data_IF_834348792836
#
_entry.id   IF_834348792836
#
_cell.length_a   1.000
_cell.length_b   1.000
_cell.length_c   1.000
_cell.angle_alpha   90.00
_cell.angle_beta   90.00
_cell.angle_gamma   90.00
#
_symmetry.space_group_name_H-M   'P 1'
#
loop_
_entity.id
_entity.type
_entity.pdbx_description
1 polymer ?
#
# COMPACT_ATOMS: atom_id res chain seq x y z
N UNK A 1 10.06 -1.93 -3.68
CA UNK A 1 10.90 -0.86 -3.06
C UNK A 1 10.23 0.89 -3.26
N UNK A 2 9.66 1.19 -4.50
CA UNK A 2 9.58 2.22 -5.61
C UNK A 2 7.91 2.33 -4.44
N UNK A 3 6.82 1.08 -4.98
CA UNK A 3 5.95 1.80 -4.34
C UNK A 3 5.70 1.43 -2.67
N UNK A 4 6.80 0.73 -2.11
CA UNK A 4 6.88 1.22 -0.27
C UNK A 4 7.30 2.83 -0.14
N UNK A 5 8.08 3.55 -1.22
CA UNK A 5 8.59 4.67 -0.57
C UNK A 5 7.46 5.80 -0.96
N UNK A 6 6.75 5.28 -2.94
CA UNK A 6 5.29 6.20 -2.44
C UNK A 6 4.30 6.29 -1.83
N UNK A 7 4.63 5.02 -1.16
CA UNK A 7 3.09 4.77 0.15
C UNK A 7 3.81 5.95 1.49
N UNK A 8 4.98 5.92 1.56
CA UNK A 8 4.97 6.74 2.32
C UNK A 8 5.34 8.15 1.83
N UNK A 9 5.75 8.81 1.02
CA UNK A 9 5.21 9.73 0.47
C UNK A 9 4.02 10.42 0.58
N UNK A 10 3.42 9.93 -0.42
CA UNK A 10 2.04 10.07 -0.33
C UNK A 10 1.17 10.54 1.01
N UNK A 11 1.02 9.10 1.67
CA UNK A 11 0.47 9.24 3.00
C UNK A 11 0.80 10.83 3.72
N UNK A 12 2.12 10.62 3.75
CA UNK A 12 2.68 11.31 4.16
C UNK A 12 2.44 12.96 4.02
N UNK A 13 2.32 13.16 2.43
CA UNK A 13 1.99 14.53 1.91
C UNK A 13 0.19 14.71 2.37
N UNK A 14 -0.68 13.27 2.54
CA UNK A 14 -1.89 13.79 2.46
C UNK A 14 -1.92 14.36 3.98
N UNK A 15 -1.51 13.68 4.65
CA UNK A 15 -1.36 14.51 6.42
C UNK A 15 -0.76 15.85 6.33
N UNK A 16 0.30 16.26 5.99
CA UNK A 16 0.96 17.66 5.43
C UNK A 16 -0.30 18.23 5.28
N UNK A 17 -0.63 17.94 4.16
CA UNK A 17 -1.97 19.03 3.45
C UNK A 17 -3.01 19.08 4.38
N UNK A 18 -4.11 18.24 4.55
CA UNK A 18 -5.11 18.07 5.04
C UNK A 18 -5.07 18.04 7.23
N UNK A 19 -4.04 18.50 7.80
CA UNK A 19 -3.60 18.22 8.88
C UNK A 19 -2.87 19.86 8.85
N UNK A 20 -1.70 19.75 8.90
CA UNK A 20 -1.18 20.90 8.82
C UNK A 20 -1.61 22.52 7.50
N UNK A 21 -1.65 22.25 6.75
CA UNK A 21 -1.95 22.89 5.73
C UNK A 21 -3.51 23.09 5.27
N UNK A 22 -4.01 23.05 5.97
CA UNK A 22 -5.42 22.67 5.84
C UNK A 22 -6.04 23.98 5.38
N UNK A 23 -5.65 25.05 6.17
CA UNK A 23 -6.40 26.21 5.64
C UNK A 23 -5.56 26.97 4.80
N UNK A 24 -4.48 26.71 4.34
CA UNK A 24 -3.89 27.38 3.03
C UNK A 24 -4.21 26.73 2.24
N UNK A 25 -4.38 25.39 1.94
CA UNK A 25 -5.05 24.49 0.80
C UNK A 25 -6.53 24.40 -0.08
N UNK A 26 -7.49 25.48 1.39
CA UNK A 26 -7.93 25.43 0.98
C UNK A 26 -8.76 26.43 -0.44
N UNK A 27 -9.21 26.12 -1.42
CA UNK A 27 -9.98 26.89 -2.19
C UNK A 27 -8.77 26.71 -3.26
N UNK A 28 -7.59 25.70 -2.77
CA UNK A 28 -6.23 25.21 -4.44
C UNK A 28 -6.59 23.95 -4.89
N UNK A 29 -6.10 23.95 -6.03
CA UNK A 29 -5.79 22.27 -6.42
C UNK A 29 -5.63 21.38 -5.20
N UNK A 30 -4.57 21.46 -4.13
CA UNK A 30 -3.96 21.10 -3.49
C UNK A 30 -4.94 20.30 -2.63
N UNK A 31 -6.23 21.17 -2.06
CA UNK A 31 -6.72 21.19 -1.42
C UNK A 31 -8.22 20.43 -1.74
N UNK A 32 -8.39 19.87 -2.65
CA UNK A 32 -9.48 19.21 -3.83
C UNK A 32 -9.16 17.78 -3.36
N UNK A 33 -10.02 17.21 -2.83
CA UNK A 33 -10.39 15.47 -2.57
C UNK A 33 -9.73 14.33 -3.91
N UNK A 34 -10.26 15.46 -5.37
CA UNK A 34 -9.37 14.60 -6.25
C UNK A 34 -8.05 14.14 -6.30
N UNK A 35 -7.23 15.47 -5.85
CA UNK A 35 -5.91 15.34 -5.42
C UNK A 35 -4.92 14.56 -5.33
N UNK A 36 -5.58 13.74 -4.12
CA UNK A 36 -4.46 13.01 -3.10
C UNK A 36 -5.07 11.74 -3.81
N UNK A 37 -5.76 11.20 -3.98
CA UNK A 37 -6.27 10.00 -4.90
C UNK A 37 -5.29 9.81 -6.35
N UNK A 38 -4.70 10.86 -6.35
CA UNK A 38 -4.21 10.72 -7.70
C UNK A 38 -2.77 10.04 -7.51
N UNK A 39 -2.07 10.47 -6.47
CA UNK A 39 -0.88 9.93 -6.22
C UNK A 39 -1.48 8.45 -4.93
N UNK A 40 -2.45 8.43 -4.92
CA UNK A 40 -2.74 7.38 -3.79
C UNK A 40 -3.03 6.00 -4.87
N UNK A 41 -3.47 6.72 -6.16
CA UNK A 41 -3.91 5.59 -7.58
C UNK A 41 -2.35 4.82 -7.63
N UNK A 42 -1.18 5.66 -8.14
CA UNK A 42 0.33 5.26 -8.47
C UNK A 42 0.70 4.60 -7.68
N UNK A 43 0.54 5.05 -6.49
CA UNK A 43 1.17 4.31 -4.87
C UNK A 43 0.88 2.81 -5.05
N UNK A 44 -0.59 2.85 -5.15
CA UNK A 44 -1.72 1.08 -4.69
C UNK A 44 -1.20 0.37 -5.99
N UNK A 45 -1.38 1.03 -7.17
CA UNK A 45 -0.74 0.15 -8.57
C UNK A 45 0.49 -0.61 -8.39
N UNK A 46 1.68 0.38 -7.78
CA UNK A 46 2.74 -0.27 -7.74
C UNK A 46 2.98 -0.80 -6.67
N UNK A 47 2.13 -0.85 -5.53
CA UNK A 47 2.30 -1.91 -4.58
C UNK A 47 1.80 -3.35 -5.07
N UNK A 48 0.37 -3.08 -5.74
CA UNK A 48 -0.09 -4.82 -6.54
C UNK A 48 1.12 -5.31 -7.27
N UNK A 49 1.54 -4.49 -8.26
CA UNK A 49 2.41 -5.06 -8.63
C UNK A 49 3.77 -5.89 -8.53
N UNK A 50 3.98 -4.78 -6.70
CA UNK A 50 5.16 -5.36 -5.92
C UNK A 50 4.51 -6.77 -5.22
N UNK A 51 3.15 -7.07 -4.96
CA UNK A 51 2.42 -8.09 -4.31
C UNK A 51 2.74 -9.19 -5.33
N UNK A 52 2.36 -8.93 -6.52
CA UNK A 52 3.07 -9.80 -7.70
C UNK A 52 4.01 -10.69 -7.54
N UNK A 53 5.29 -9.94 -7.52
CA UNK A 53 6.58 -10.00 -7.50
C UNK A 53 7.05 -10.53 -6.15
N UNK A 54 6.55 -10.63 -4.76
CA UNK A 54 6.44 -11.20 -3.62
C UNK A 54 6.30 -12.85 -3.53
N UNK A 55 4.64 -12.72 -4.42
CA UNK A 55 4.09 -14.18 -4.52
C UNK A 55 4.59 -15.15 -5.58
N UNK A 56 4.89 -14.31 -6.56
CA UNK A 56 5.64 -15.12 -7.62
C UNK A 56 7.06 -15.55 -6.99
N UNK A 57 7.74 -15.23 -6.65
CA UNK A 57 9.36 -15.63 -5.93
C UNK A 57 9.25 -16.97 -5.12
N UNK A 58 7.95 -16.97 -3.96
CA UNK A 58 7.38 -18.07 -3.22
C UNK A 58 6.59 -19.10 -3.55
N UNK A 59 6.32 -18.67 -4.59
CA UNK A 59 4.31 -19.27 -5.35
C UNK A 59 5.04 -21.21 -4.92
N UNK A 60 5.42 -21.66 -4.81
CA UNK A 60 5.82 -22.97 -5.06
C UNK A 60 6.27 -23.25 -3.27
N UNK A 61 6.46 -22.06 -2.51
CA UNK A 61 6.64 -22.69 -1.05
C UNK A 61 5.59 -21.88 -0.15
N UNK A 62 4.52 -21.46 -0.65
CA UNK A 62 3.21 -20.81 -0.13
C UNK A 62 2.20 -21.96 -0.21
N UNK A 63 1.56 -21.99 0.75
CA UNK A 63 0.44 -23.10 1.16
C UNK A 63 -0.80 -21.93 0.64
N UNK A 64 -1.87 -22.99 0.63
CA UNK A 64 -3.40 -22.14 0.19
C UNK A 64 -4.01 -21.26 1.12
N UNK A 65 -3.30 -21.67 2.72
CA UNK A 65 -3.81 -19.87 3.03
C UNK A 65 -2.94 -18.70 2.95
N UNK A 66 -1.84 -19.33 2.57
CA UNK A 66 -0.64 -17.70 2.15
C UNK A 66 -1.30 -17.52 1.15
N UNK A 67 -1.94 -18.39 -0.19
CA UNK A 67 -2.61 -17.51 -1.36
C UNK A 67 -3.68 -16.92 -1.03
N UNK A 68 -4.60 -17.51 -0.48
CA UNK A 68 -5.94 -16.58 0.46
C UNK A 68 -5.48 -15.16 0.64
N UNK A 69 -4.39 -14.99 1.61
CA UNK A 69 -4.08 -13.83 1.55
C UNK A 69 -3.53 -13.14 1.07
N UNK A 70 -2.51 -13.67 -0.02
CA UNK A 70 -2.41 -12.80 -1.38
C UNK A 70 -3.25 -12.46 -1.99
N UNK A 71 -4.22 -12.75 -2.08
CA UNK A 71 -5.46 -12.40 -3.07
C UNK A 71 -6.47 -11.24 -2.47
N UNK A 72 -6.24 -11.69 -1.09
CA UNK A 72 -6.84 -10.23 0.05
C UNK A 72 -5.94 -9.04 -0.30
N UNK A 73 -4.35 -8.86 -0.27
CA UNK A 73 -4.03 -7.91 -0.81
C UNK A 73 -3.94 -7.58 -1.85
N UNK A 74 -3.85 -8.36 -3.26
CA UNK A 74 -4.22 -7.96 -4.46
C UNK A 74 -6.04 -7.26 -4.21
N UNK A 75 -6.63 -7.94 -3.76
CA UNK A 75 -8.31 -7.50 -3.82
C UNK A 75 -8.29 -5.78 -3.34
N UNK A 76 -7.83 -5.46 -1.71
CA UNK A 76 -7.17 -4.20 -0.93
C UNK A 76 -6.65 -3.53 -2.44
N UNK A 77 -5.79 -4.05 -2.96
CA UNK A 77 -4.74 -2.79 -3.56
C UNK A 77 -5.60 -2.72 -4.67
N UNK A 78 -6.01 -3.86 -5.11
CA UNK A 78 -6.94 -3.13 -6.43
C UNK A 78 -8.54 -2.64 -6.38
N UNK A 79 -9.41 -2.61 -4.97
CA UNK A 79 -10.49 -1.80 -4.84
C UNK A 79 -10.10 -0.20 -4.82
N UNK A 80 -9.18 0.05 -4.00
CA UNK A 80 -8.05 1.52 -3.39
C UNK A 80 -7.75 1.60 -5.26
N UNK A 81 -6.90 1.24 -6.11
CA UNK A 81 -6.84 1.53 -7.62
C UNK A 81 -8.26 1.94 -8.39
N UNK A 82 -9.00 1.12 -7.84
CA UNK A 82 -10.59 1.21 -8.68
C UNK A 82 -11.38 2.33 -8.00
N UNK A 83 -11.38 2.77 -6.78
CA UNK A 83 -11.78 3.78 -6.34
C UNK A 83 -11.10 4.92 -6.42
N UNK A 84 -9.73 5.14 -6.12
CA UNK A 84 -9.12 6.41 -6.65
C UNK A 84 -9.34 6.91 -8.26
N UNK A 85 -9.47 6.07 -8.63
CA UNK A 85 -9.61 6.58 -10.28
C UNK A 85 -11.13 6.75 -10.47
N UNK A 86 -11.97 6.43 -9.87
CA UNK A 86 -13.52 6.41 -10.10
C UNK A 86 -13.47 8.04 -8.95
N UNK A 87 -13.08 8.10 -7.75
CA UNK A 87 -13.01 9.58 -7.39
C UNK A 87 -12.33 10.63 -7.91
N UNK A 88 -11.23 10.07 -8.80
CA UNK A 88 -10.57 11.48 -9.52
C UNK A 88 -11.31 11.56 -11.17
N UNK A 89 -12.11 10.65 -11.62
CA UNK A 89 -13.03 10.84 -12.97
C UNK A 89 -14.40 11.57 -12.16
N UNK A 90 -15.15 11.30 -11.14
CA UNK A 90 -16.18 12.00 -10.87
C UNK A 90 -15.75 13.27 -10.54
N UNK A 91 -14.47 13.46 -9.11
CA UNK A 91 -14.22 14.84 -9.15
C UNK A 91 -14.15 15.88 -10.70
N UNK A 92 -13.44 15.41 -11.45
CA UNK A 92 -13.12 16.11 -12.53
C UNK A 92 -14.22 16.48 -13.19
N UNK A 93 -15.82 15.54 -13.06
CA UNK A 93 -16.59 15.94 -13.80
C UNK A 93 -17.73 16.67 -13.24
N UNK A 94 -17.85 16.25 -12.11
CA UNK A 94 -19.68 16.70 -11.22
C UNK A 94 -18.73 17.62 -10.14
N UNK A 95 -17.53 17.73 -9.38
CA UNK A 95 -16.90 18.59 -8.32
C UNK A 95 -17.48 18.78 -7.38
N UNK A 96 -18.37 17.96 -6.95
CA UNK A 96 -18.81 17.72 -6.14
C UNK A 96 -18.53 17.45 -4.87
N UNK A 97 -18.11 17.82 -3.43
CA UNK A 97 -17.36 16.90 -2.51
C UNK A 97 -18.50 16.38 -1.90
N UNK A 98 -19.26 16.11 -1.70
CA UNK A 98 -20.10 15.73 -0.63
C UNK A 98 -20.51 13.95 -1.67
N UNK A 99 -20.56 14.19 -2.65
CA UNK A 99 -20.37 12.67 -3.57
C UNK A 99 -19.01 12.01 -3.65
N UNK A 100 -18.08 13.14 -3.74
CA UNK A 100 -16.79 12.19 -3.40
C UNK A 100 -16.61 11.76 -2.30
N UNK A 101 -16.82 12.44 -0.89
CA UNK A 101 -16.56 11.63 0.33
C UNK A 101 -17.33 10.37 0.15
N UNK A 102 -19.24 10.08 -0.52
CA UNK A 102 -19.38 8.73 -0.29
C UNK A 102 -18.81 8.18 -0.92
N UNK A 103 -18.24 7.77 -1.94
CA UNK A 103 -17.34 6.88 -2.59
C UNK A 103 -16.14 6.57 -1.83
N UNK A 104 -15.76 7.50 -1.06
CA UNK A 104 -13.87 7.37 -0.09
C UNK A 104 -14.71 6.42 0.77
N UNK A 105 -16.50 6.69 1.90
CA UNK A 105 -16.68 5.66 2.78
C UNK A 105 -16.96 4.21 2.27
N UNK A 106 -17.20 4.22 1.11
CA UNK A 106 -17.68 2.91 1.03
C UNK A 106 -16.24 2.03 0.41
N UNK A 107 -15.29 2.69 -0.96
CA UNK A 107 -14.53 2.17 -1.03
C UNK A 107 -13.06 1.92 -0.29
N UNK A 108 -12.55 2.32 0.50
CA UNK A 108 -11.75 2.51 1.71
C UNK A 108 -11.75 1.78 2.35
N UNK A 109 -13.07 1.78 3.75
CA UNK A 109 -12.91 1.17 4.54
C UNK A 109 -12.92 -0.30 4.03
N UNK A 110 -12.93 -1.16 3.04
CA UNK A 110 -13.42 -2.43 2.87
C UNK A 110 -11.94 -2.59 2.01
N UNK A 111 -11.07 -1.86 1.77
CA UNK A 111 -10.15 -2.01 1.23
C UNK A 111 -8.64 -2.21 2.27
N UNK A 112 -9.31 -1.09 3.10
CA UNK A 112 -8.16 -0.80 4.27
C UNK A 112 -8.17 -2.56 5.21
N UNK A 113 -9.30 -3.14 5.09
CA UNK A 113 -9.79 -4.46 5.85
C UNK A 113 -9.33 -5.54 5.15
N UNK A 114 -9.41 -5.70 3.78
CA UNK A 114 -8.81 -6.47 2.69
C UNK A 114 -7.54 -6.45 3.02
N UNK A 115 -6.43 -5.37 2.65
CA UNK A 115 -5.36 -5.28 2.63
C UNK A 115 -4.64 -5.80 3.83
N UNK A 116 -5.11 -5.01 5.28
CA UNK A 116 -4.67 -5.62 6.56
C UNK A 116 -4.89 -7.09 6.73
N UNK A 117 -5.50 -7.53 6.70
CA UNK A 117 -6.25 -9.32 6.92
C UNK A 117 -5.09 -9.83 5.94
N UNK A 118 -5.05 -9.45 4.47
CA UNK A 118 -4.39 -10.19 3.64
C UNK A 118 -2.64 -10.05 4.09
N UNK A 119 -2.49 -8.79 4.49
CA UNK A 119 -1.15 -8.46 4.74
C UNK A 119 -0.53 -8.92 6.04
N UNK A 120 -1.37 -9.41 6.72
CA UNK A 120 -1.24 -10.08 7.92
C UNK A 120 -1.33 -11.49 7.50
N UNK A 121 -2.04 -12.24 7.22
CA UNK A 121 -1.80 -13.99 6.26
C UNK A 121 -0.89 -13.87 5.48
N UNK A 122 -0.81 -13.29 4.19
CA UNK A 122 0.54 -13.05 3.50
C UNK A 122 1.51 -13.08 4.34
N UNK A 123 1.98 -12.12 4.82
CA UNK A 123 3.59 -11.84 6.01
C UNK A 123 3.45 -12.89 6.42
N UNK A 124 2.59 -13.52 7.49
CA UNK A 124 3.09 -14.60 7.93
C UNK A 124 3.65 -15.84 7.21
N UNK A 125 3.13 -16.10 5.88
CA UNK A 125 3.33 -17.11 5.23
C UNK A 125 4.63 -16.67 4.34
N UNK A 126 5.31 -15.27 3.94
CA UNK A 126 6.19 -15.15 3.49
C UNK A 126 7.15 -15.44 4.35
N UNK A 127 7.51 -14.83 5.88
CA UNK A 127 8.20 -15.22 6.84
C UNK A 127 8.36 -16.86 7.10
N UNK A 128 7.04 -17.91 7.18
CA UNK A 128 7.32 -18.94 6.92
C UNK A 128 8.07 -19.85 6.25
N UNK A 129 7.59 -19.28 4.47
CA UNK A 129 8.51 -19.49 3.31
C UNK A 129 10.01 -19.52 3.64
N UNK A 130 10.34 -17.94 3.80
CA UNK A 130 11.57 -17.88 4.42
C UNK A 130 12.89 -17.44 3.27
N UNK A 131 12.19 -17.33 2.32
CA UNK A 131 12.80 -16.86 0.61
C UNK A 131 13.01 -16.08 0.65
N UNK A 132 12.19 -14.81 0.98
CA UNK A 132 12.63 -13.54 1.65
C UNK A 132 12.57 -13.10 2.53
N UNK A 133 13.62 -12.04 2.81
CA UNK A 133 13.68 -11.31 4.31
C UNK A 133 13.14 -11.59 5.22
N UNK A 134 13.17 -12.17 6.41
CA UNK A 134 11.96 -12.44 7.57
C UNK A 134 11.43 -10.85 8.12
N UNK A 135 12.56 -10.17 8.15
CA UNK A 135 11.62 -8.83 8.85
C UNK A 135 10.81 -7.78 8.03
N UNK A 136 11.16 -8.13 6.76
CA UNK A 136 10.53 -7.15 5.49
C UNK A 136 8.76 -7.87 5.54
N UNK A 137 8.89 -9.39 5.79
CA UNK A 137 7.71 -9.71 5.80
C UNK A 137 6.77 -9.38 7.12
N UNK A 138 7.61 -10.05 8.18
CA UNK A 138 7.01 -8.80 9.45
C UNK A 138 6.61 -7.61 9.30
N UNK A 139 7.26 -6.66 8.90
CA UNK A 139 6.91 -4.83 8.56
C UNK A 139 5.60 -5.22 7.92
N UNK A 140 5.81 -6.06 6.59
CA UNK A 140 4.87 -5.57 5.79
C UNK A 140 3.13 -6.52 6.59
N UNK A 141 2.94 -7.02 7.49
CA UNK A 141 2.49 -7.75 8.04
C UNK A 141 1.77 -7.05 9.13
N UNK A 142 2.49 -6.36 9.95
CA UNK A 142 2.20 -5.62 10.99
C UNK A 142 1.73 -3.91 10.88
N UNK A 143 2.46 -3.54 10.09
CA UNK A 143 1.94 -2.26 9.30
C UNK A 143 0.39 -2.11 9.48
N UNK A 144 0.10 -2.36 8.11
CA UNK A 144 -1.23 -2.56 7.64
C UNK A 144 -2.20 -2.54 8.96
N UNK A 145 -2.07 -3.24 9.80
CA UNK A 145 -3.07 -3.72 10.88
C UNK A 145 -2.78 -3.04 11.74
N UNK A 146 -1.69 -2.27 12.09
CA UNK A 146 -1.67 -0.79 12.62
C UNK A 146 -2.11 0.07 12.67
N UNK A 147 -1.93 0.36 11.23
CA UNK A 147 -2.33 0.98 10.88
C UNK A 147 -4.14 1.21 10.85
N UNK A 148 -4.90 -0.01 10.84
CA UNK A 148 -6.18 -0.29 10.61
C UNK A 148 -6.41 0.22 12.07
N UNK A 149 -5.95 -0.50 12.85
CA UNK A 149 -6.30 -0.47 14.31
C UNK A 149 -6.41 0.94 14.80
N UNK A 150 -5.28 1.85 14.62
CA UNK A 150 -5.22 3.20 14.92
C UNK A 150 -6.30 4.02 14.35
N UNK A 151 -7.07 3.48 13.09
CA UNK A 151 -8.27 4.23 12.96
C UNK A 151 -9.55 4.03 13.89
N UNK A 152 -9.56 2.51 14.16
CA UNK A 152 -10.67 1.66 14.76
C UNK A 152 -10.31 2.66 15.91
N UNK A 153 -9.80 3.13 16.84
CA UNK A 153 -9.87 3.79 18.01
C UNK A 153 -9.64 5.10 17.83
N UNK A 154 -9.91 5.82 16.83
CA UNK A 154 -10.27 7.48 16.81
C UNK A 154 -8.94 8.27 16.49
N UNK A 155 -7.72 6.82 16.82
CA UNK A 155 -6.46 8.13 16.56
C UNK A 155 -6.01 8.20 14.81
N UNK A 156 -7.45 8.32 13.67
CA UNK A 156 -6.85 8.43 12.31
C UNK A 156 -6.71 9.69 11.82
N UNK A 157 -7.66 11.01 13.12
CA UNK A 157 -6.76 12.27 12.63
C UNK A 157 -5.56 12.35 12.98
N UNK A 158 -4.81 11.98 13.96
CA UNK A 158 -3.53 12.67 14.41
C UNK A 158 -2.31 11.68 13.79
N UNK A 159 -1.86 12.99 13.32
CA UNK A 159 -0.31 13.01 12.26
C UNK A 159 0.71 11.89 12.81
N UNK A 160 0.79 11.79 14.08
CA UNK A 160 2.26 11.21 14.79
C UNK A 160 1.93 9.69 15.26
N UNK A 161 0.74 9.46 15.52
CA UNK A 161 -0.25 7.59 15.72
C UNK A 161 -0.28 7.18 13.85
N UNK A 162 -0.24 7.88 13.05
CA UNK A 162 -0.79 7.58 11.43
C UNK A 162 0.50 7.59 10.80
N UNK A 163 1.55 7.99 11.00
CA UNK A 163 2.46 8.45 10.36
C UNK A 163 3.72 7.02 10.70
N UNK A 164 3.80 6.30 12.37
CA UNK A 164 4.39 5.35 12.39
C UNK A 164 3.59 3.84 11.72
N UNK A 165 2.46 3.46 11.55
CA UNK A 165 2.22 2.42 10.98
C UNK A 165 2.19 2.63 9.31
N UNK A 166 2.39 3.65 9.09
CA UNK A 166 2.89 3.82 7.20
C UNK A 166 3.84 3.88 7.26
N UNK A 167 5.13 4.12 8.23
CA UNK A 167 6.09 4.09 8.05
C UNK A 167 6.60 2.70 8.19
N UNK A 168 6.43 1.75 8.97
CA UNK A 168 6.52 0.35 9.46
C UNK A 168 6.18 -0.14 7.93
N UNK A 169 5.18 -0.33 7.51
CA UNK A 169 4.63 -0.43 6.23
C UNK A 169 5.24 -0.79 5.06
N UNK A 170 5.50 0.97 4.62
CA UNK A 170 6.76 1.44 3.53
C UNK A 170 7.80 0.69 3.78
N UNK A 171 8.51 0.25 4.85
CA UNK A 171 9.60 -0.23 4.97
C UNK A 171 9.63 -1.34 4.85
N UNK A 172 8.36 -2.11 4.93
CA UNK A 172 8.35 -3.42 4.83
C UNK A 172 8.19 -4.19 3.01
N UNK A 173 7.81 -3.11 2.81
CA UNK A 173 7.48 -3.02 0.99
C UNK A 173 8.76 -2.82 0.56
N UNK A 174 9.19 -1.46 0.89
CA UNK A 174 11.12 -0.97 0.21
C UNK A 174 11.98 -2.29 0.77
N UNK A 175 12.17 -3.05 1.57
CA UNK A 175 12.84 -4.46 1.93
C UNK A 175 12.42 -5.15 1.06
N UNK A 176 11.37 -5.86 1.10
CA UNK A 176 11.01 -7.07 0.08
C UNK A 176 11.51 -6.99 -1.31
N UNK A 177 11.05 -5.44 -1.78
CA UNK A 177 11.35 -5.01 -2.84
C UNK A 177 12.47 -4.77 -3.50
N UNK A 178 13.28 -4.37 -2.40
CA UNK A 178 14.88 -4.44 -2.77
C UNK A 178 15.61 -5.59 -2.62
N UNK A 179 15.10 -6.82 -2.03
CA UNK A 179 15.75 -7.83 -2.26
C UNK A 179 14.67 -8.57 -3.63
N UNK A 180 14.02 -8.34 -4.06
CA UNK A 180 13.49 -9.23 -5.26
C UNK A 180 14.51 -8.37 -6.41
N UNK A 181 14.74 -6.95 -6.07
CA UNK A 181 15.79 -6.38 -6.86
C UNK A 181 17.40 -6.43 -7.14
N UNK A 182 18.06 -7.06 -5.76
CA UNK A 182 19.01 -7.47 -5.90
C UNK A 182 19.48 -8.92 -5.83
N UNK A 183 18.86 -9.73 -6.25
CA UNK A 183 18.61 -11.10 -6.17
C UNK A 183 18.48 -11.45 -8.31
N UNK A 184 18.01 -10.26 -8.64
CA UNK A 184 17.92 -10.56 -10.31
C UNK A 184 19.16 -10.24 -11.00
N UNK A 185 19.93 -9.43 -9.88
CA UNK A 185 20.93 -8.76 -10.56
C UNK A 185 22.51 -10.09 -10.05
N UNK A 186 22.33 -10.37 -9.28
CA UNK A 186 23.03 -11.46 -8.95
C UNK A 186 22.72 -12.55 -10.49
N UNK A 187 21.76 -13.31 -10.61
CA UNK A 187 21.50 -13.92 -11.41
C UNK A 187 21.96 -13.23 -12.89
N UNK A 188 21.86 -12.24 -13.52
CA UNK A 188 22.55 -11.75 -14.86
C UNK A 188 23.76 -11.11 -15.17
N UNK A 189 24.38 -11.18 -13.70
CA UNK A 189 26.25 -11.27 -13.52
C UNK A 189 26.62 -12.79 -14.26
N UNK A 190 25.87 -14.02 -13.89
CA UNK A 190 26.81 -14.87 -13.96
C UNK A 190 27.07 -15.44 -15.63
N UNK A 191 28.45 -15.03 -16.02
CA UNK A 191 28.59 -15.72 -17.07
C UNK A 191 28.09 -17.08 -17.58
N UNK A 192 27.46 -17.15 -18.81
CA UNK A 192 27.81 -18.79 -19.48
C UNK A 192 29.03 -19.64 -19.43
N UNK A 193 29.13 -20.61 -18.97
CA UNK A 193 30.34 -20.91 -19.05
C UNK A 193 31.20 -21.69 -20.43
N UNK A 194 31.88 -20.81 -20.82
CA UNK A 194 32.22 -21.04 -22.18
C UNK A 194 32.58 -22.87 -22.27
N UNK A 195 31.88 -23.07 -23.32
CA UNK A 195 31.75 -24.49 -23.66
C UNK A 195 32.74 -24.54 -24.67
#
# INVERSE_FOLDING_TARGET
MVGGALYFCAFGAAYLIYSLFAEQAQGTFFGEHAFIHILDVAMFALLLVGAVGVYLRQSDRIGKVGKAGFYAVLAGFGLSVVGGLTIIVVGLAVSDEATLGVLDVITHPLAHVLYAIGSLVFGIATFRAGILPRGGALLMAVGPIWLFASFMIGLGDTVLPILVPVAVTALGWMWLGYALHSERKETSVEPEPAV
#
